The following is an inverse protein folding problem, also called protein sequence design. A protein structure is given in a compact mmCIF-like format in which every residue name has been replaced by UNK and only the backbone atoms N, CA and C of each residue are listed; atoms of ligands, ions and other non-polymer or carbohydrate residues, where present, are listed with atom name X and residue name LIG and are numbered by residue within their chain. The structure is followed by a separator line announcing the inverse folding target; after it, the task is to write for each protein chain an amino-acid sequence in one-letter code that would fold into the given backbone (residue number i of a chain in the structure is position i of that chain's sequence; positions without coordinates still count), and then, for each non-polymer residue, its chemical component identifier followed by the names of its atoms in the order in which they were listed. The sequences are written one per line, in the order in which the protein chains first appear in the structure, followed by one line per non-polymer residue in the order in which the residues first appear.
data_IF_256638608641
#
_entry.id   IF_256638608641
#
_cell.length_a   1.000
_cell.length_b   1.000
_cell.length_c   1.000
_cell.angle_alpha   90.00
_cell.angle_beta   90.00
_cell.angle_gamma   90.00
#
_symmetry.space_group_name_H-M   'P 1'
#
loop_
_entity.id
_entity.type
_entity.pdbx_description
1 polymer ?
#
# COMPACT_ATOMS: atom_id res chain seq x y z
N UNK A 1 0.30 -22.65 -59.17
CA UNK A 1 1.73 -22.66 -58.13
C UNK A 1 1.05 -21.17 -56.96
N UNK A 2 0.27 -21.04 -56.48
CA UNK A 2 0.29 -20.21 -55.70
C UNK A 2 1.23 -20.06 -53.97
N UNK A 3 1.76 -18.86 -54.56
CA UNK A 3 2.63 -18.95 -52.86
C UNK A 3 1.87 -18.19 -51.74
N UNK A 4 1.32 -18.63 -50.65
CA UNK A 4 0.60 -18.13 -49.68
C UNK A 4 1.74 -17.88 -49.26
N UNK A 5 2.16 -16.37 -48.59
CA UNK A 5 2.86 -15.23 -48.03
C UNK A 5 1.88 -15.48 -46.78
N UNK A 6 2.89 -16.69 -45.64
CA UNK A 6 1.89 -15.89 -44.43
C UNK A 6 2.98 -14.98 -43.87
N UNK A 7 1.42 -13.33 -43.38
CA UNK A 7 2.01 -12.65 -42.73
C UNK A 7 1.91 -12.92 -41.06
N UNK A 8 3.48 -13.35 -40.38
CA UNK A 8 3.50 -13.04 -39.13
C UNK A 8 2.81 -11.65 -38.72
N UNK A 9 1.86 -11.28 -37.79
CA UNK A 9 1.54 -10.51 -36.97
C UNK A 9 2.22 -10.85 -35.82
N UNK A 10 3.58 -9.88 -35.19
CA UNK A 10 4.04 -9.99 -34.01
C UNK A 10 3.06 -8.88 -33.53
N UNK A 11 2.38 -9.46 -32.54
CA UNK A 11 1.91 -8.91 -31.17
C UNK A 11 2.80 -8.97 -30.44
N UNK A 12 2.95 -7.54 -30.51
CA UNK A 12 4.05 -6.89 -29.59
C UNK A 12 2.99 -6.41 -28.32
N UNK A 13 2.50 -7.37 -26.85
CA UNK A 13 2.05 -7.18 -25.99
C UNK A 13 3.00 -5.68 -25.26
N UNK A 14 2.73 -4.54 -25.49
CA UNK A 14 2.97 -3.00 -25.26
C UNK A 14 2.19 -3.82 -23.38
N UNK A 15 3.24 -3.43 -22.49
CA UNK A 15 3.37 -3.90 -21.13
C UNK A 15 2.93 -2.53 -20.95
N UNK A 16 1.69 -2.12 -20.40
CA UNK A 16 1.05 -1.09 -19.93
C UNK A 16 1.91 -1.13 -18.47
N UNK A 17 2.82 0.55 -18.06
CA UNK A 17 3.71 0.07 -17.09
C UNK A 17 2.63 1.04 -16.58
N UNK A 18 1.56 0.59 -15.52
CA UNK A 18 0.59 1.32 -14.78
C UNK A 18 1.18 1.18 -13.31
N UNK A 19 0.97 2.32 -12.15
CA UNK A 19 1.49 2.23 -10.56
C UNK A 19 1.23 0.71 -10.41
N UNK A 20 2.13 0.27 -9.94
CA UNK A 20 2.03 -1.25 -9.90
C UNK A 20 1.34 -1.60 -8.57
N UNK A 21 0.44 -1.60 -8.44
CA UNK A 21 -0.84 -1.95 -7.31
C UNK A 21 -0.44 -3.26 -7.69
N UNK A 22 0.07 -4.45 -6.90
CA UNK A 22 0.03 -5.48 -6.70
C UNK A 22 -1.54 -6.08 -6.49
N UNK A 23 -2.02 -5.41 -5.65
CA UNK A 23 -3.55 -5.97 -5.11
C UNK A 23 -4.20 -4.96 -4.05
N UNK A 24 -5.71 -4.43 -4.57
CA UNK A 24 -6.48 -3.74 -3.26
C UNK A 24 -7.67 -4.55 -3.13
N UNK A 25 -8.13 -5.01 -1.90
CA UNK A 25 -9.34 -5.73 -1.83
C UNK A 25 -9.40 -5.35 -0.11
N UNK A 26 -11.10 -5.12 -0.03
CA UNK A 26 -11.83 -5.43 1.25
C UNK A 26 -12.41 -6.18 1.30
N UNK A 27 -12.44 -7.18 0.58
CA UNK A 27 -12.34 -8.77 0.59
C UNK A 27 -11.30 -10.24 0.00
N UNK A 28 -10.96 -10.40 1.07
CA UNK A 28 -10.06 -11.28 1.16
C UNK A 28 -10.08 -12.91 0.75
N UNK A 29 -11.33 -13.31 0.05
CA UNK A 29 -11.53 -14.38 -0.58
C UNK A 29 -10.69 -14.05 -1.81
N UNK A 30 -11.41 -13.02 -2.25
CA UNK A 30 -10.30 -12.43 -3.51
C UNK A 30 -9.08 -12.65 -3.98
N UNK A 31 -8.41 -12.24 -2.74
CA UNK A 31 -7.04 -12.47 -2.73
C UNK A 31 -6.12 -13.50 -2.17
N UNK A 32 -7.20 -14.94 -1.91
CA UNK A 32 -6.93 -16.21 -1.01
C UNK A 32 -5.97 -16.63 -2.07
N UNK A 33 -6.37 -16.70 -3.14
CA UNK A 33 -5.02 -17.31 -4.44
C UNK A 33 -3.55 -17.50 -4.68
N UNK A 34 -3.45 -15.83 -3.92
CA UNK A 34 -2.12 -14.95 -4.28
C UNK A 34 -1.68 -15.17 -2.58
N UNK A 35 -2.21 -15.87 -1.72
CA UNK A 35 -1.63 -15.86 -0.59
C UNK A 35 -1.39 -16.71 -0.29
N UNK A 36 0.22 -17.05 0.48
CA UNK A 36 0.72 -18.69 1.53
C UNK A 36 -0.12 -18.57 3.06
N UNK A 37 -0.81 -18.95 3.17
CA UNK A 37 -1.48 -19.02 4.54
C UNK A 37 -0.22 -20.21 5.10
N UNK A 38 0.42 -20.35 6.01
CA UNK A 38 1.30 -21.12 7.18
C UNK A 38 0.33 -21.35 8.50
N UNK A 39 0.34 -22.40 8.87
CA UNK A 39 -0.56 -23.05 10.14
C UNK A 39 -1.76 -22.53 10.39
N UNK A 40 -1.99 -21.87 11.46
CA UNK A 40 -3.50 -21.65 11.52
C UNK A 40 -3.74 -20.37 10.81
N UNK A 41 -3.44 -19.91 10.10
CA UNK A 41 -3.65 -18.62 9.31
C UNK A 41 -5.10 -19.18 8.24
N UNK A 42 -6.27 -18.57 7.84
CA UNK A 42 -6.93 -19.14 7.09
C UNK A 42 -7.87 -17.99 6.69
N UNK A 43 -8.43 -18.01 5.10
CA UNK A 43 -9.79 -17.20 4.73
C UNK A 43 -10.50 -17.44 5.28
N UNK A 44 -11.55 -16.35 5.97
CA UNK A 44 -13.13 -16.97 6.27
C UNK A 44 -13.97 -16.22 6.06
N UNK A 45 -14.35 -16.03 4.65
CA UNK A 45 -15.41 -15.75 4.25
C UNK A 45 -14.82 -14.15 3.72
N UNK A 46 -14.99 -12.93 3.99
CA UNK A 46 -14.11 -11.77 3.48
C UNK A 46 -12.79 -11.53 4.24
N UNK A 47 -12.65 -12.45 5.27
CA UNK A 47 -11.84 -11.97 6.67
C UNK A 47 -10.17 -12.75 6.40
N UNK A 48 -9.21 -12.24 6.07
CA UNK A 48 -8.38 -13.03 6.65
C UNK A 48 -7.74 -13.14 8.03
N UNK A 49 -8.02 -14.62 9.17
CA UNK A 49 -7.83 -14.73 9.97
C UNK A 49 -6.68 -15.50 10.51
N UNK A 50 -5.49 -14.91 11.16
CA UNK A 50 -4.31 -15.19 11.52
C UNK A 50 -4.23 -15.90 12.54
N UNK A 51 -5.41 -15.90 13.90
CA UNK A 51 -5.80 -16.82 14.56
C UNK A 51 -6.85 -16.73 14.91
N UNK A 52 -7.64 -17.87 15.28
CA UNK A 52 -8.46 -18.17 16.78
C UNK A 52 -8.41 -17.86 17.90
N UNK A 53 -9.39 -17.58 18.27
CA UNK A 53 -9.48 -17.05 19.86
C UNK A 53 -9.54 -18.07 20.96
N UNK A 54 -8.09 -18.98 20.85
CA UNK A 54 -7.62 -19.43 21.81
C UNK A 54 -6.43 -20.28 21.53
N UNK A 55 -6.18 -20.36 23.00
CA UNK A 55 -4.54 -20.78 23.09
C UNK A 55 -3.82 -21.17 22.52
N UNK A 56 -2.21 -20.97 22.58
CA UNK A 56 -1.57 -21.30 21.88
C UNK A 56 -1.49 -21.79 19.92
N UNK A 57 -1.95 -20.61 19.31
CA UNK A 57 -2.39 -20.36 18.10
C UNK A 57 -0.85 -19.77 17.66
N UNK A 58 -0.47 -20.29 16.16
CA UNK A 58 0.30 -19.42 15.52
C UNK A 58 -0.42 -19.07 14.31
N UNK A 59 -0.04 -17.95 13.17
CA UNK A 59 -0.51 -18.01 12.27
C UNK A 59 0.42 -17.35 11.30
N UNK A 60 0.55 -17.10 10.00
CA UNK A 60 1.07 -16.46 9.21
C UNK A 60 0.26 -16.31 7.75
N UNK A 61 0.33 -15.25 6.99
CA UNK A 61 -0.08 -15.02 5.67
C UNK A 61 0.88 -14.33 4.42
N UNK A 62 1.58 -14.67 3.51
CA UNK A 62 2.59 -13.93 3.01
C UNK A 62 1.92 -14.14 1.66
N UNK A 63 2.10 -12.64 0.87
CA UNK A 63 1.97 -12.45 -0.34
C UNK A 63 2.61 -12.95 -0.97
N UNK A 64 2.47 -14.12 -2.28
CA UNK A 64 3.14 -15.01 -2.75
C UNK A 64 3.58 -14.57 -4.29
N UNK A 65 2.67 -13.89 -5.11
CA UNK A 65 2.62 -13.86 -6.37
C UNK A 65 3.77 -12.82 -6.68
N UNK A 66 4.64 -12.29 -6.02
CA UNK A 66 5.69 -11.33 -5.99
C UNK A 66 6.49 -10.81 -5.06
N UNK A 67 7.68 -10.80 -4.77
CA UNK A 67 8.37 -10.31 -3.91
C UNK A 67 8.29 -8.18 -4.22
N UNK A 68 8.08 -7.40 -3.13
CA UNK A 68 8.41 -5.86 -3.23
C UNK A 68 9.73 -5.74 -3.98
N UNK A 69 9.98 -4.84 -4.53
CA UNK A 69 11.21 -4.29 -5.08
C UNK A 69 11.50 -3.11 -4.00
N UNK A 70 12.44 -3.00 -2.98
CA UNK A 70 12.53 -1.93 -1.93
C UNK A 70 13.41 -0.68 -2.37
N UNK A 71 14.06 -0.75 -3.41
CA UNK A 71 14.24 0.27 -4.38
C UNK A 71 13.38 1.16 -4.62
N UNK A 72 12.37 0.92 -5.19
CA UNK A 72 11.19 1.65 -5.86
C UNK A 72 10.79 2.33 -4.93
N UNK A 73 11.05 1.30 -3.20
CA UNK A 73 9.90 1.58 -2.65
C UNK A 73 8.42 1.37 -2.45
N UNK A 74 7.38 1.56 -1.08
CA UNK A 74 6.04 1.05 -1.71
C UNK A 74 5.25 1.85 -0.48
N UNK A 75 3.97 1.20 -0.26
CA UNK A 75 2.47 2.19 0.51
C UNK A 75 1.60 0.69 0.64
N UNK A 76 1.48 -0.20 1.94
CA UNK A 76 0.91 -0.52 2.38
C UNK A 76 -0.13 -0.25 3.10
N UNK A 77 -1.30 -0.46 3.15
CA UNK A 77 -3.01 -0.61 3.99
C UNK A 77 -3.77 -1.14 3.86
N UNK A 78 -4.09 -1.67 5.68
CA UNK A 78 -5.01 -2.59 6.12
C UNK A 78 -5.66 -2.30 7.05
N UNK A 79 -7.08 -2.65 6.81
CA UNK A 79 -7.97 -2.62 8.33
C UNK A 79 -8.03 -3.16 8.98
N UNK A 80 -7.75 -3.82 10.32
CA UNK A 80 -7.61 -5.02 11.20
C UNK A 80 -8.92 -4.57 12.43
N UNK A 81 -8.84 -6.00 13.16
CA UNK A 81 -9.54 -6.20 14.46
C UNK A 81 -9.41 -7.23 15.23
N UNK A 82 -9.19 -6.94 16.51
CA UNK A 82 -8.55 -7.91 17.16
C UNK A 82 -9.83 -7.84 18.30
N UNK A 83 -10.24 -9.17 18.86
CA UNK A 83 -11.61 -9.32 19.13
C UNK A 83 -11.57 -10.47 19.89
N UNK A 84 -12.97 -11.24 20.37
CA UNK A 84 -12.88 -12.33 21.24
C UNK A 84 -11.97 -12.80 22.27
N UNK A 85 -11.81 -11.76 23.16
CA UNK A 85 -10.45 -11.50 23.68
C UNK A 85 -11.05 -12.66 25.10
N UNK A 86 -9.89 -13.24 25.24
CA UNK A 86 -9.82 -14.42 26.64
C UNK A 86 -10.78 -13.36 28.23
N UNK A 87 -11.70 -13.90 28.64
CA UNK A 87 -12.15 -13.28 29.81
C UNK A 87 -11.63 -12.75 30.58
N UNK A 88 -10.25 -13.08 31.11
CA UNK A 88 -9.41 -13.00 32.37
C UNK A 88 -7.99 -12.32 31.91
N UNK A 89 -7.31 -12.42 31.24
CA UNK A 89 -6.52 -11.88 30.29
C UNK A 89 -6.22 -10.62 29.56
N UNK A 90 -7.70 -10.48 29.40
CA UNK A 90 -8.25 -9.81 28.63
C UNK A 90 -7.64 -9.11 26.84
N UNK A 91 -7.07 -10.83 26.39
CA UNK A 91 -6.65 -10.99 25.20
C UNK A 91 -5.08 -11.53 24.76
N UNK A 92 -5.03 -11.45 23.94
CA UNK A 92 -3.06 -11.22 23.46
C UNK A 92 -3.06 -12.80 22.44
N UNK A 93 -2.01 -12.82 22.00
CA UNK A 93 -0.64 -11.89 22.14
C UNK A 93 -0.16 -10.74 21.16
N UNK A 94 -0.64 -10.70 20.11
CA UNK A 94 -0.49 -9.79 19.35
C UNK A 94 -0.76 -10.33 17.99
N UNK A 95 -0.45 -9.25 16.62
CA UNK A 95 -0.30 -9.84 15.25
C UNK A 95 0.94 -9.00 14.74
N UNK A 96 1.77 -8.74 13.61
CA UNK A 96 2.68 -7.88 13.15
C UNK A 96 2.65 -7.98 11.75
N UNK A 97 2.97 -6.82 11.19
CA UNK A 97 3.23 -6.70 9.53
C UNK A 97 4.93 -6.93 9.58
N UNK A 98 5.53 -7.74 8.23
CA UNK A 98 6.70 -8.20 8.77
C UNK A 98 7.25 -8.18 6.73
N UNK A 99 7.94 -7.40 6.80
CA UNK A 99 9.33 -7.64 5.48
C UNK A 99 10.24 -8.69 5.87
N UNK A 100 10.57 -9.59 5.03
CA UNK A 100 11.52 -10.66 5.01
C UNK A 100 11.89 -10.76 3.95
N UNK A 101 13.42 -11.53 4.26
CA UNK A 101 14.19 -12.34 3.00
C UNK A 101 14.41 -13.90 2.64
N UNK A 102 13.81 -14.24 3.92
CA UNK A 102 13.81 -15.77 3.55
C UNK A 102 12.78 -16.81 3.00
N UNK A 103 11.48 -16.65 2.83
CA UNK A 103 10.75 -17.32 1.75
C UNK A 103 8.58 -16.87 2.42
N UNK A 104 8.29 -17.98 2.05
CA UNK A 104 6.73 -17.75 1.97
C UNK A 104 6.08 -18.85 3.08
N UNK A 105 6.99 -20.00 3.40
CA UNK A 105 6.76 -20.54 3.86
C UNK A 105 7.37 -20.36 5.84
N UNK A 106 7.74 -19.57 5.84
CA UNK A 106 8.49 -19.18 7.62
C UNK A 106 7.58 -18.65 8.60
N UNK A 107 7.03 -19.03 9.22
CA UNK A 107 6.78 -18.59 10.51
C UNK A 107 7.15 -18.42 11.52
N UNK A 108 7.53 -17.69 12.87
CA UNK A 108 8.55 -17.68 13.99
C UNK A 108 7.56 -18.51 15.19
N UNK A 109 7.59 -17.84 16.80
CA UNK A 109 7.39 -18.73 17.79
C UNK A 109 5.83 -18.20 18.29
N UNK A 110 5.39 -18.74 19.23
CA UNK A 110 3.85 -18.29 19.36
C UNK A 110 4.19 -17.49 21.03
N UNK A 111 2.72 -17.18 21.23
CA UNK A 111 2.81 -16.47 22.44
C UNK A 111 3.23 -15.06 22.19
N UNK A 112 5.09 -14.61 22.88
CA UNK A 112 5.13 -13.17 22.98
C UNK A 112 5.63 -13.26 21.63
N UNK A 113 6.22 -14.07 21.04
CA UNK A 113 6.73 -14.12 20.16
C UNK A 113 5.88 -13.26 18.29
N UNK A 114 4.72 -13.37 18.72
CA UNK A 114 3.72 -13.08 18.10
C UNK A 114 3.97 -12.93 16.73
N UNK A 115 4.21 -14.68 16.25
CA UNK A 115 4.82 -15.94 14.79
C UNK A 115 5.87 -15.27 13.95
N UNK A 116 6.54 -13.76 14.50
CA UNK A 116 7.69 -13.36 14.12
C UNK A 116 9.06 -13.52 14.09
N UNK A 117 8.97 -13.57 15.82
CA UNK A 117 10.65 -13.64 16.61
C UNK A 117 10.53 -15.09 16.36
N UNK A 118 12.32 -15.47 15.69
CA UNK A 118 12.51 -16.45 15.01
C UNK A 118 12.73 -16.25 13.11
N UNK A 119 11.73 -15.29 12.47
CA UNK A 119 11.84 -15.41 11.21
C UNK A 119 13.83 -14.32 11.04
N UNK A 120 14.58 -14.49 10.41
CA UNK A 120 15.53 -14.05 10.00
C UNK A 120 15.53 -12.86 8.83
N UNK A 121 16.57 -11.62 9.04
CA UNK A 121 16.27 -10.75 8.02
C UNK A 121 14.68 -10.27 7.59
N UNK A 122 14.37 -9.77 8.73
CA UNK A 122 13.06 -9.17 8.64
C UNK A 122 13.53 -8.00 9.61
N UNK A 123 12.37 -6.35 8.99
CA UNK A 123 11.51 -6.03 9.29
C UNK A 123 10.15 -6.23 9.95
N UNK A 124 9.76 -5.56 11.32
CA UNK A 124 8.37 -5.73 11.96
C UNK A 124 8.04 -4.58 12.23
N UNK A 125 6.75 -4.34 11.98
CA UNK A 125 5.73 -3.75 12.83
C UNK A 125 4.55 -4.34 13.45
N UNK A 126 5.46 -4.54 15.16
CA UNK A 126 4.45 -5.48 15.95
C UNK A 126 3.21 -4.96 16.68
N UNK A 127 1.94 -5.40 16.57
CA UNK A 127 1.13 -4.68 17.04
C UNK A 127 1.09 -5.68 18.59
N UNK A 128 1.23 -5.40 19.72
CA UNK A 128 1.34 -6.32 21.08
C UNK A 128 -0.12 -5.73 21.58
N UNK A 129 -0.82 -6.82 22.10
CA UNK A 129 -2.08 -6.23 23.05
C UNK A 129 -1.95 -7.10 24.49
N UNK A 130 -0.90 -7.94 24.48
CA UNK A 130 -0.49 -8.23 26.05
C UNK A 130 0.09 -7.61 26.55
N UNK A 131 0.36 -7.39 27.77
CA UNK A 131 1.14 -6.39 28.73
C UNK A 131 2.10 -7.49 29.98
N UNK A 132 2.61 -7.78 29.53
CA UNK A 132 4.49 -8.37 30.63
C UNK A 132 4.69 -7.53 31.45
N UNK A 133 5.51 -8.25 32.36
CA UNK A 133 5.87 -7.17 33.73
C UNK A 133 7.00 -6.25 33.10
N UNK A 134 7.14 -6.37 32.21
CA UNK A 134 8.72 -5.62 31.33
C UNK A 134 8.03 -3.85 30.23
N UNK A 135 6.40 -4.07 30.15
CA UNK A 135 6.05 -3.52 29.63
C UNK A 135 5.39 -1.73 30.03
N UNK A 136 5.35 -1.24 29.44
CA UNK A 136 4.83 0.46 30.01
C UNK A 136 3.74 0.69 30.08
N UNK A 137 3.10 -0.49 28.52
CA UNK A 137 1.36 -0.37 28.16
C UNK A 137 1.09 -1.79 28.17
N UNK A 138 -0.30 -1.97 28.29
CA UNK A 138 -0.58 -3.34 27.89
C UNK A 138 -1.27 -3.30 25.61
N UNK A 139 -0.90 -1.94 25.33
CA UNK A 139 -1.22 -2.05 23.75
C UNK A 139 0.18 -1.21 23.45
N UNK A 140 0.84 -1.76 23.09
CA UNK A 140 2.45 -1.40 22.30
C UNK A 140 2.60 -1.22 20.50
N UNK A 141 3.32 -0.25 19.74
CA UNK A 141 3.40 -0.77 18.80
C UNK A 141 4.73 -0.11 18.45
N UNK A 142 5.23 -1.33 18.22
CA UNK A 142 6.99 -1.36 17.71
C UNK A 142 7.49 -1.66 16.79
N UNK A 143 8.26 -0.87 16.16
CA UNK A 143 9.19 -1.25 14.84
C UNK A 143 10.34 -2.35 15.30
N UNK A 144 10.65 -2.89 14.82
CA UNK A 144 11.55 -4.30 15.25
C UNK A 144 11.94 -4.45 13.89
N UNK A 145 13.99 -4.87 14.62
CA UNK A 145 14.73 -5.66 13.45
C UNK A 145 15.13 -6.74 14.10
N UNK A 146 15.32 -8.35 12.89
CA UNK A 146 16.30 -9.07 12.97
C UNK A 146 18.06 -8.32 13.61
N UNK A 147 18.58 -8.77 14.11
CA UNK A 147 20.02 -8.44 14.53
C UNK A 147 20.84 -9.67 14.34
N UNK A 148 21.57 -9.71 13.33
CA UNK A 148 21.92 -11.34 12.55
C UNK A 148 23.06 -11.42 13.71
N UNK A 149 24.08 -10.16 14.60
CA UNK A 149 24.86 -10.75 15.11
C UNK A 149 24.44 -10.81 16.20
N UNK A 150 23.45 -10.53 16.95
CA UNK A 150 23.45 -10.89 18.25
C UNK A 150 22.05 -12.30 17.92
N UNK A 151 21.70 -12.69 17.34
CA UNK A 151 20.42 -13.38 16.73
C UNK A 151 19.27 -13.42 16.92
N UNK A 152 18.62 -11.84 17.72
CA UNK A 152 17.77 -12.07 18.31
C UNK A 152 16.95 -10.53 17.76
N UNK A 153 15.65 -10.21 17.92
CA UNK A 153 15.00 -9.10 17.75
C UNK A 153 15.53 -8.33 18.70
N UNK A 154 15.44 -6.44 18.19
CA UNK A 154 15.86 -4.97 18.90
C UNK A 154 14.86 -4.75 18.50
N UNK A 155 14.35 -3.65 19.63
CA UNK A 155 13.32 -2.54 19.15
C UNK A 155 14.09 -1.09 18.56
N UNK A 156 13.52 -0.85 17.32
CA UNK A 156 14.18 0.39 16.87
C UNK A 156 13.44 1.62 17.26
N UNK A 157 12.21 1.39 17.83
CA UNK A 157 11.43 2.88 17.81
C UNK A 157 10.07 1.96 18.40
N UNK A 158 9.59 2.76 19.06
CA UNK A 158 7.86 2.48 19.86
C UNK A 158 7.31 3.80 19.58
N UNK A 159 5.80 3.27 18.72
CA UNK A 159 4.67 4.30 18.87
C UNK A 159 4.13 4.38 20.00
N UNK A 160 3.99 5.93 20.91
CA UNK A 160 3.83 6.21 22.83
C UNK A 160 1.93 6.71 22.20
N UNK A 161 1.06 6.46 23.35
CA UNK A 161 -0.05 6.89 23.33
C UNK A 161 -0.89 6.53 22.58
N UNK A 162 -0.85 4.86 22.19
CA UNK A 162 -2.01 4.52 21.19
C UNK A 162 -3.06 3.97 21.87
N UNK A 163 -4.50 4.18 21.27
CA UNK A 163 -5.90 3.25 21.87
C UNK A 163 -5.32 2.06 21.96
N UNK A 164 -6.70 1.50 22.47
CA UNK A 164 -6.67 0.08 22.70
C UNK A 164 -7.06 -0.50 21.56
N UNK A 165 -6.12 -1.84 20.91
CA UNK A 165 -5.95 -2.39 19.47
C UNK A 165 -7.27 -3.92 19.93
N UNK A 166 -7.20 -4.18 21.02
CA UNK A 166 -8.28 -4.89 21.13
C UNK A 166 -9.54 -4.63 21.32
N UNK A 167 -9.95 -4.03 21.41
CA UNK A 167 -11.64 -3.26 21.88
C UNK A 167 -12.67 -3.88 20.94
N UNK A 168 -12.34 -4.78 19.79
CA UNK A 168 -13.33 -5.02 18.58
C UNK A 168 -13.74 -3.81 17.87
N UNK A 169 -13.42 -3.13 17.81
CA UNK A 169 -13.19 -1.80 16.60
C UNK A 169 -12.24 -2.81 15.53
N UNK A 170 -12.49 -2.12 14.69
CA UNK A 170 -11.58 -1.59 13.55
C UNK A 170 -11.14 -0.36 13.54
N UNK A 171 -9.91 -1.14 12.78
CA UNK A 171 -8.65 -0.15 12.99
C UNK A 171 -8.01 -0.17 12.10
N UNK A 172 -7.52 1.21 11.15
CA UNK A 172 -6.90 1.74 10.32
C UNK A 172 -5.08 1.79 10.85
N UNK A 173 -4.32 1.02 9.25
CA UNK A 173 -2.72 0.91 9.84
C UNK A 173 -2.41 1.21 7.95
N UNK A 174 -1.60 2.05 8.19
CA UNK A 174 -0.78 2.73 6.63
C UNK A 174 0.93 2.66 6.87
N UNK A 175 1.52 1.86 5.93
CA UNK A 175 2.62 2.21 6.17
C UNK A 175 3.62 2.05 4.41
N UNK A 176 4.21 3.31 4.66
CA UNK A 176 4.63 3.53 3.47
C UNK A 176 6.40 3.68 3.86
N UNK A 177 7.01 3.31 2.67
CA UNK A 177 8.56 3.41 2.93
C UNK A 177 9.38 4.03 1.03
N UNK A 178 10.03 5.14 1.34
CA UNK A 178 10.28 6.17 0.42
C UNK A 178 11.78 6.60 0.77
N UNK A 179 12.27 6.63 0.25
CA UNK A 179 14.16 7.23 0.26
C UNK A 179 14.68 7.20 1.04
N UNK A 180 14.47 5.64 2.03
CA UNK A 180 14.83 5.28 3.23
C UNK A 180 14.19 5.90 4.46
N UNK A 181 13.07 6.40 4.10
CA UNK A 181 12.14 7.17 5.44
C UNK A 181 10.88 5.76 5.58
N UNK A 182 10.79 5.18 6.37
CA UNK A 182 9.95 4.53 6.72
C UNK A 182 8.25 5.21 7.62
N UNK A 183 7.11 5.50 6.98
CA UNK A 183 6.54 6.15 7.86
C UNK A 183 5.13 5.47 8.10
N UNK A 184 5.06 5.38 9.56
CA UNK A 184 3.46 4.39 10.24
C UNK A 184 2.38 5.35 10.27
N UNK A 185 1.20 5.13 10.12
CA UNK A 185 0.02 5.69 10.15
C UNK A 185 -1.16 4.85 11.00
N UNK A 186 -1.72 5.10 11.94
CA UNK A 186 -2.91 4.26 12.61
C UNK A 186 -4.17 5.28 13.02
N UNK A 187 -4.97 5.10 12.65
CA UNK A 187 -6.32 5.65 12.77
C UNK A 187 -6.79 6.54 12.41
N UNK A 188 -5.46 7.52 11.72
CA UNK A 188 -5.27 8.96 10.97
C UNK A 188 -4.67 8.77 9.16
N UNK A 189 -4.86 9.41 8.80
CA UNK A 189 -4.39 9.43 6.97
C UNK A 189 -3.36 10.44 6.76
N UNK A 190 -3.77 11.35 8.02
CA UNK A 190 -3.14 12.62 7.96
C UNK A 190 -1.69 13.02 8.82
N UNK A 191 -1.24 12.60 10.21
CA UNK A 191 -0.78 12.30 10.76
C UNK A 191 0.16 11.33 11.03
N UNK A 192 1.24 10.84 10.82
CA UNK A 192 2.10 9.74 10.76
C UNK A 192 2.20 9.62 12.52
N UNK A 193 1.83 8.26 13.40
CA UNK A 193 2.35 8.01 14.62
C UNK A 193 3.96 7.78 14.66
N UNK A 194 4.40 7.43 13.64
CA UNK A 194 6.05 7.14 13.64
C UNK A 194 6.54 7.38 12.12
N UNK A 195 7.66 8.23 12.17
CA UNK A 195 8.36 8.06 11.12
C UNK A 195 9.98 8.05 11.26
N UNK A 196 10.77 7.07 10.71
CA UNK A 196 11.96 6.45 11.17
C UNK A 196 12.81 6.03 9.76
N UNK A 197 14.17 6.66 9.91
CA UNK A 197 15.10 6.32 8.68
C UNK A 197 15.64 5.15 8.84
N UNK A 198 15.54 4.40 7.81
CA UNK A 198 16.13 3.05 8.34
C UNK A 198 16.05 2.69 6.51
N UNK A 199 17.59 1.78 6.58
CA UNK A 199 17.61 1.05 4.80
C UNK A 199 17.09 -0.36 4.89
N UNK A 200 16.01 -0.61 4.34
CA UNK A 200 15.35 -1.63 4.10
C UNK A 200 16.06 -3.23 3.85
N UNK A 201 16.87 -2.53 2.35
CA UNK A 201 17.78 -3.33 1.68
C UNK A 201 18.61 -3.67 2.73
N UNK A 202 19.45 -3.39 3.34
CA UNK A 202 20.77 -3.00 4.57
C UNK A 202 19.81 -4.08 5.52
N UNK A 203 18.59 -3.83 6.10
CA UNK A 203 18.29 -4.99 6.99
C UNK A 203 17.90 -6.39 7.05
N UNK A 204 17.03 -6.41 5.50
CA UNK A 204 16.49 -7.75 4.78
C UNK A 204 17.96 -8.71 4.22
N UNK A 205 19.04 -7.77 4.11
CA UNK A 205 20.51 -8.59 3.49
C UNK A 205 19.49 -8.23 1.55
N UNK A 206 18.73 -7.87 1.25
CA UNK A 206 18.65 -8.09 -0.44
C UNK A 206 17.34 -7.06 -0.28
N UNK A 207 17.68 -5.79 -2.08
CA UNK A 207 17.08 -5.24 -2.52
C UNK A 207 14.93 -6.36 -2.86
N UNK A 208 14.91 -6.79 -2.27
CA UNK A 208 13.33 -7.79 -2.49
C UNK A 208 13.34 -8.00 -1.59
N UNK A 209 11.85 -7.67 -0.53
CA UNK A 209 11.08 -8.74 0.36
C UNK A 209 9.99 -9.21 0.09
N UNK A 210 9.58 -10.89 0.80
CA UNK A 210 8.28 -11.12 1.20
C UNK A 210 7.58 -10.40 1.95
N UNK A 211 6.47 -9.93 2.33
CA UNK A 211 5.58 -8.90 2.45
C UNK A 211 4.46 -9.95 3.17
N UNK A 212 4.00 -9.64 4.90
CA UNK A 212 2.82 -10.59 4.86
C UNK A 212 2.47 -10.26 6.23
N UNK A 213 2.03 -11.10 7.17
CA UNK A 213 1.11 -10.73 8.49
C UNK A 213 1.55 -11.98 9.44
N UNK A 214 1.59 -12.08 11.04
CA UNK A 214 1.79 -12.92 11.62
C UNK A 214 1.22 -12.73 12.89
N UNK A 215 0.63 -13.53 13.36
CA UNK A 215 0.39 -13.90 14.93
C UNK A 215 0.45 -14.61 15.62
N UNK A 216 0.10 -14.91 17.24
CA UNK A 216 0.30 -15.37 17.71
C UNK A 216 -0.74 -15.41 18.94
N UNK A 217 -0.69 -16.28 19.77
CA UNK A 217 -1.55 -15.92 21.28
C UNK A 217 -0.79 -17.19 22.40
N UNK A 218 -1.00 -17.21 23.18
CA UNK A 218 -0.08 -17.81 24.75
C UNK A 218 -1.69 -18.60 25.38
N UNK A 219 -1.43 -18.21 26.35
CA UNK A 219 -2.71 -18.32 27.55
C UNK A 219 -3.53 -17.39 27.49
N UNK A 220 -3.11 -16.10 27.10
CA UNK A 220 -4.24 -15.32 26.33
C UNK A 220 -4.48 -15.33 25.18
N UNK A 221 -6.00 -14.75 24.45
CA UNK A 221 -6.04 -15.45 23.10
C UNK A 221 -6.74 -14.29 23.00
N UNK A 222 -7.08 -14.11 21.16
CA UNK A 222 -8.24 -13.12 20.06
C UNK A 222 -7.86 -13.86 19.34
N UNK A 223 -8.95 -13.09 18.53
CA UNK A 223 -9.10 -13.27 17.14
C UNK A 223 -8.10 -12.54 16.41
N UNK A 224 -7.43 -12.69 15.42
CA UNK A 224 -6.49 -11.98 14.66
C UNK A 224 -7.17 -11.70 13.48
N UNK A 225 -7.75 -10.38 12.85
CA UNK A 225 -8.23 -10.40 11.63
C UNK A 225 -7.92 -9.72 10.69
N UNK A 226 -7.56 -9.64 10.07
CA UNK A 226 -6.93 -8.61 8.67
C UNK A 226 -8.23 -8.80 7.64
N UNK A 227 -8.65 -7.46 7.49
CA UNK A 227 -10.61 -7.15 7.03
C UNK A 227 -10.03 -6.36 5.37
N UNK A 228 -8.97 -5.90 5.28
CA UNK A 228 -8.58 -5.19 4.27
C UNK A 228 -7.23 -5.03 3.60
N UNK A 229 -6.89 -5.36 3.13
CA UNK A 229 -5.24 -5.20 2.44
C UNK A 229 -5.09 -4.41 1.18
N UNK A 230 -4.44 -3.33 0.97
CA UNK A 230 -3.42 -2.82 0.20
C UNK A 230 -2.02 -3.00 0.15
N UNK A 231 -1.72 -2.67 -1.74
CA UNK A 231 -0.45 -3.19 -1.48
C UNK A 231 0.68 -2.53 -2.96
N UNK A 232 0.82 -1.35 -3.32
CA UNK A 232 1.45 -0.97 -4.22
C UNK A 232 3.13 -0.23 -4.17
N UNK A 233 4.00 -0.68 -5.17
CA UNK A 233 5.50 0.18 -5.45
C UNK A 233 5.26 1.20 -5.95
N UNK A 234 5.90 2.23 -5.79
CA UNK A 234 5.87 3.66 -6.61
C UNK A 234 6.53 3.38 -7.75
N UNK A 235 6.18 3.82 -8.72
CA UNK A 235 6.46 4.19 -9.81
C UNK A 235 7.83 5.23 -9.83
N UNK A 236 8.80 4.80 -10.96
CA UNK A 236 9.86 5.80 -10.80
C UNK A 236 9.79 7.30 -11.20
N UNK A 237 10.26 8.17 -10.72
CA UNK A 237 10.04 9.23 -11.88
C UNK A 237 10.53 9.12 -13.55
N UNK A 238 9.39 9.36 -14.42
CA UNK A 238 9.88 9.27 -16.13
C UNK A 238 11.09 9.93 -16.10
N UNK A 239 12.56 9.31 -16.47
CA UNK A 239 13.61 10.12 -16.48
C UNK A 239 13.79 11.10 -17.67
N UNK A 240 12.58 11.13 -18.42
CA UNK A 240 12.28 12.34 -19.58
C UNK A 240 11.90 13.70 -19.29
N UNK A 241 11.41 13.72 -18.10
CA UNK A 241 10.56 14.58 -16.69
C UNK A 241 11.42 15.61 -16.30
N UNK A 242 12.03 16.74 -16.47
CA UNK A 242 12.75 17.34 -15.59
C UNK A 242 11.73 18.45 -14.58
N UNK A 243 11.21 17.86 -14.07
CA UNK A 243 9.64 18.69 -12.99
C UNK A 243 10.15 19.75 -12.66
N UNK A 244 12.17 20.23 -12.28
CA UNK A 244 12.27 22.03 -12.06
C UNK A 244 12.23 22.31 -13.01
N UNK A 245 11.99 21.98 -13.94
CA UNK A 245 12.17 22.71 -15.36
C UNK A 245 10.99 23.30 -15.52
N UNK A 246 9.60 22.56 -15.31
CA UNK A 246 8.62 22.57 -15.97
C UNK A 246 7.46 23.47 -14.30
N UNK A 247 6.99 24.76 -15.38
CA UNK A 247 6.15 25.43 -14.51
C UNK A 247 4.71 24.66 -14.11
N UNK A 248 4.35 24.67 -13.05
CA UNK A 248 3.35 23.83 -12.96
C UNK A 248 2.41 25.15 -12.27
N UNK A 249 0.91 25.37 -12.95
CA UNK A 249 -0.04 26.44 -13.09
C UNK A 249 -0.86 26.18 -11.88
N UNK A 250 -1.03 27.10 -11.21
CA UNK A 250 -2.06 27.09 -10.11
C UNK A 250 -3.71 25.81 -10.41
N UNK A 251 -4.01 25.20 -9.75
CA UNK A 251 -5.12 23.73 -10.12
C UNK A 251 -6.59 24.29 -9.83
N UNK A 252 -7.56 24.06 -10.54
CA UNK A 252 -8.68 24.19 -9.90
C UNK A 252 -8.67 23.30 -9.23
N UNK A 253 -9.90 23.49 -7.87
CA UNK A 253 -10.24 23.12 -7.08
C UNK A 253 -11.23 22.77 -7.09
N UNK A 254 -11.29 20.88 -6.78
CA UNK A 254 -12.34 19.94 -7.07
C UNK A 254 -12.97 19.55 -5.19
N UNK A 255 -14.27 19.68 -5.02
CA UNK A 255 -14.75 18.73 -4.06
C UNK A 255 -15.01 17.53 -4.21
N UNK A 256 -14.68 16.53 -3.04
CA UNK A 256 -14.49 15.31 -3.18
C UNK A 256 -15.31 15.12 -2.19
N UNK A 257 -16.48 14.15 -1.65
CA UNK A 257 -17.08 14.11 -0.68
C UNK A 257 -16.52 12.74 0.08
N UNK A 258 -15.74 11.80 -1.10
CA UNK A 258 -15.57 10.54 -0.11
C UNK A 258 -13.84 10.27 -0.62
N UNK A 259 -12.96 10.33 0.13
CA UNK A 259 -11.31 9.44 0.59
C UNK A 259 -11.52 8.67 -0.63
N UNK A 260 -12.07 7.88 -1.08
CA UNK A 260 -12.02 6.87 -2.33
C UNK A 260 -12.40 7.75 -3.28
N UNK A 261 -11.73 7.67 -4.21
CA UNK A 261 -12.01 8.34 -5.70
C UNK A 261 -11.56 7.66 -6.65
N UNK A 262 -12.34 7.35 -7.83
CA UNK A 262 -11.50 6.55 -9.34
C UNK A 262 -11.32 8.24 -10.39
N UNK A 263 -10.19 7.92 -10.49
CA UNK A 263 -9.55 9.01 -11.58
C UNK A 263 -9.60 8.28 -13.24
N UNK A 264 -10.36 8.69 -13.59
CA UNK A 264 -10.53 8.22 -15.21
C UNK A 264 -9.96 9.68 -16.15
N UNK A 265 -8.86 9.11 -16.99
CA UNK A 265 -8.21 9.47 -18.14
C UNK A 265 -8.16 9.28 -19.93
N UNK A 266 -8.34 9.93 -20.18
CA UNK A 266 -8.47 10.09 -21.62
C UNK A 266 -8.35 11.17 -22.40
N UNK A 267 -8.02 10.80 -23.97
CA UNK A 267 -7.97 11.92 -24.94
C UNK A 267 -9.09 12.74 -25.23
N UNK A 268 -9.24 13.68 -24.77
CA UNK A 268 -10.97 14.60 -24.90
C UNK A 268 -11.17 14.68 -26.73
N UNK A 269 -10.29 15.16 -27.40
CA UNK A 269 -10.33 15.81 -28.54
C UNK A 269 -10.36 14.56 -29.54
N UNK A 270 -8.95 14.50 -30.12
CA UNK A 270 -8.78 13.44 -31.44
C UNK A 270 -7.40 12.77 -31.12
N UNK A 271 -7.33 11.81 -30.69
CA UNK A 271 -6.29 10.67 -30.31
C UNK A 271 -5.34 10.52 -31.00
N UNK A 272 -4.53 11.77 -31.00
CA UNK A 272 -3.22 12.23 -31.77
C UNK A 272 -2.05 11.80 -31.35
N UNK A 273 -1.63 10.61 -30.67
CA UNK A 273 -0.68 10.36 -30.11
C UNK A 273 -0.14 11.08 -28.86
N UNK A 274 -0.79 11.93 -27.76
CA UNK A 274 -0.27 12.33 -26.81
C UNK A 274 -0.15 11.56 -25.68
N UNK A 275 1.57 11.23 -25.18
CA UNK A 275 1.65 10.89 -24.26
C UNK A 275 1.94 11.25 -22.82
N UNK A 276 1.85 11.06 -21.75
CA UNK A 276 1.20 11.56 -20.51
C UNK A 276 1.84 10.80 -19.23
N UNK A 277 2.42 12.23 -18.33
CA UNK A 277 1.93 11.03 -17.02
C UNK A 277 0.93 11.81 -15.82
N UNK A 278 0.67 10.91 -15.17
CA UNK A 278 -0.04 11.81 -13.91
C UNK A 278 0.59 11.58 -12.71
N UNK A 279 1.02 12.51 -12.15
CA UNK A 279 1.55 12.40 -10.49
C UNK A 279 0.21 13.25 -9.35
N UNK A 280 0.74 12.31 -8.16
CA UNK A 280 -0.58 12.99 -7.28
C UNK A 280 0.55 13.09 -6.18
N UNK A 281 0.18 14.57 -5.83
CA UNK A 281 1.07 14.66 -4.79
C UNK A 281 2.67 14.36 -5.04
N UNK A 282 3.90 13.76 -4.34
CA UNK A 282 4.93 13.12 -4.53
C UNK A 282 5.14 12.07 -5.35
N UNK A 283 3.69 11.49 -5.87
CA UNK A 283 4.09 9.73 -6.68
C UNK A 283 3.19 9.72 -7.89
N UNK A 284 3.88 9.71 -8.68
CA UNK A 284 3.73 9.11 -10.49
C UNK A 284 2.27 7.68 -10.29
N UNK A 285 1.35 7.94 -10.54
CA UNK A 285 0.13 7.09 -10.35
C UNK A 285 -0.14 6.67 -12.17
N UNK A 286 0.75 7.20 -12.79
CA UNK A 286 0.93 6.98 -14.17
C UNK A 286 1.80 7.37 -14.90
N UNK A 287 2.64 6.57 -15.78
CA UNK A 287 3.95 7.29 -16.30
C UNK A 287 3.99 6.91 -17.67
N UNK A 288 4.34 7.79 -18.77
CA UNK A 288 4.22 7.51 -20.05
C UNK A 288 3.02 6.46 -20.94
N UNK A 289 1.79 7.00 -20.42
CA UNK A 289 0.98 6.67 -20.76
C UNK A 289 0.49 7.26 -22.01
N UNK A 290 0.32 6.74 -23.32
CA UNK A 290 -0.17 7.15 -24.39
C UNK A 290 -1.79 7.49 -24.68
N UNK A 291 -2.57 8.74 -24.29
CA UNK A 291 -4.07 8.86 -24.19
C UNK A 291 -4.90 8.05 -25.48
N UNK A 292 -5.67 7.54 -24.92
CA UNK A 292 -6.93 7.02 -25.71
C UNK A 292 -8.14 7.57 -25.84
N UNK A 293 -9.12 7.06 -26.70
CA UNK A 293 -10.14 7.75 -26.52
C UNK A 293 -11.07 6.45 -25.45
N UNK A 294 -10.58 5.93 -24.37
CA UNK A 294 -11.16 4.90 -23.89
C UNK A 294 -10.53 5.26 -22.45
N UNK A 295 -11.18 5.59 -21.38
CA UNK A 295 -11.10 6.01 -20.12
C UNK A 295 -9.97 5.16 -19.64
N UNK A 296 -8.61 5.45 -19.07
CA UNK A 296 -8.14 4.40 -18.27
C UNK A 296 -8.30 4.87 -16.80
N UNK A 297 -8.72 3.87 -16.00
CA UNK A 297 -9.64 4.26 -14.50
C UNK A 297 -8.43 3.80 -14.02
N UNK A 298 -8.01 4.64 -12.73
CA UNK A 298 -7.28 4.37 -11.67
C UNK A 298 -8.13 4.66 -10.31
N UNK A 299 -7.77 3.88 -9.46
CA UNK A 299 -8.55 4.14 -8.19
C UNK A 299 -7.53 4.71 -6.73
N UNK A 300 -7.83 5.74 -6.65
CA UNK A 300 -7.25 6.85 -5.93
C UNK A 300 -7.59 6.82 -4.14
N UNK A 301 -7.08 6.93 -3.06
CA UNK A 301 -7.69 7.00 -1.84
C UNK A 301 -6.77 8.34 -1.30
N UNK A 302 -7.28 9.70 -1.09
CA UNK A 302 -7.11 10.57 -0.27
C UNK A 302 -6.64 10.55 0.91
N UNK A 303 -4.97 10.68 1.31
CA UNK A 303 -4.18 10.97 2.03
C UNK A 303 -4.33 11.88 3.55
N UNK A 304 -5.19 12.64 2.76
CA UNK A 304 -4.52 14.28 3.35
C UNK A 304 -6.40 14.94 3.02
N UNK A 305 -6.78 15.90 3.77
CA UNK A 305 -7.66 16.86 2.96
C UNK A 305 -7.61 17.64 1.60
N UNK A 306 -6.25 17.52 1.23
CA UNK A 306 -5.96 18.38 -0.12
C UNK A 306 -5.01 16.81 -0.87
N UNK A 307 -4.75 16.78 -2.11
CA UNK A 307 -4.03 16.31 -3.10
C UNK A 307 -3.97 16.90 -4.18
N UNK A 308 -2.77 16.99 -4.76
CA UNK A 308 -2.59 17.99 -5.78
C UNK A 308 -2.69 17.21 -7.26
N UNK A 309 -3.50 16.83 -8.23
CA UNK A 309 -2.92 16.20 -9.21
C UNK A 309 -2.36 17.10 -10.43
N UNK A 310 -0.87 16.54 -11.17
CA UNK A 310 -0.31 17.25 -12.07
C UNK A 310 -0.56 16.25 -13.30
N UNK A 311 -0.60 16.97 -14.31
CA UNK A 311 -0.38 16.66 -15.63
C UNK A 311 0.60 16.43 -16.23
N UNK A 312 1.68 15.76 -16.43
CA UNK A 312 3.19 16.06 -17.09
C UNK A 312 3.11 15.74 -18.66
N UNK A 313 3.32 16.27 -19.54
CA UNK A 313 3.30 15.90 -21.31
C UNK A 313 4.75 15.50 -21.73
N UNK A 314 4.78 14.45 -22.14
CA UNK A 314 6.22 13.70 -22.90
C UNK A 314 6.49 14.22 -24.67
N UNK A 315 5.95 14.31 -25.23
CA UNK A 315 5.55 14.88 -26.58
C UNK A 315 4.36 15.77 -26.67
N UNK A 316 4.61 16.12 -27.84
CA UNK A 316 2.99 17.18 -27.86
C UNK A 316 1.89 16.65 -28.76
N UNK A 317 2.23 15.48 -28.93
CA UNK A 317 1.41 14.60 -30.29
C UNK A 317 1.21 15.39 -31.49
N UNK A 318 0.59 15.16 -32.30
CA UNK A 318 -0.03 16.27 -33.75
C UNK A 318 -0.30 17.14 -33.40
N UNK A 319 -1.23 17.78 -32.65
CA UNK A 319 -2.14 19.01 -32.17
C UNK A 319 -1.38 19.57 -31.11
N UNK A 320 -0.64 20.45 -30.55
CA UNK A 320 -0.15 20.75 -29.45
C UNK A 320 -0.55 22.13 -28.70
N UNK A 321 -1.10 22.35 -27.68
CA UNK A 321 -0.47 21.14 -26.66
C UNK A 321 -1.35 19.87 -25.89
N UNK A 322 -0.91 18.72 -25.57
CA UNK A 322 -1.29 17.87 -24.80
C UNK A 322 -2.57 18.52 -24.03
N UNK A 323 -3.98 17.35 -24.37
CA UNK A 323 -4.97 17.87 -23.67
C UNK A 323 -5.36 16.10 -23.36
N UNK A 324 -5.88 16.15 -21.70
CA UNK A 324 -6.55 15.07 -21.30
C UNK A 324 -7.55 15.66 -20.70
N UNK A 325 -8.92 14.91 -20.91
CA UNK A 325 -10.10 14.56 -19.98
C UNK A 325 -9.71 13.73 -18.47
N UNK A 326 -9.59 14.63 -17.81
CA UNK A 326 -9.43 13.66 -16.37
C UNK A 326 -11.12 13.79 -15.69
N UNK A 327 -11.98 12.85 -15.13
CA UNK A 327 -13.66 12.61 -14.46
C UNK A 327 -12.31 12.12 -13.43
N UNK A 328 -13.28 13.00 -12.19
CA UNK A 328 -13.00 12.77 -10.53
C UNK A 328 -14.33 12.03 -10.68
N UNK A 329 -14.23 10.66 -10.08
CA UNK A 329 -15.51 10.15 -9.42
C UNK A 329 -15.57 9.77 -7.91
N UNK A 330 -16.23 10.24 -7.12
CA UNK A 330 -15.89 9.98 -5.48
C UNK A 330 -17.21 9.21 -5.17
N UNK A 331 -17.77 8.07 -5.72
CA UNK A 331 -19.19 7.84 -6.03
C UNK A 331 -20.11 8.36 -5.60
N UNK A 332 -19.91 9.83 -5.59
CA UNK A 332 -21.52 10.24 -4.85
C UNK A 332 -21.77 11.74 -6.24
N UNK A 333 -20.58 12.10 -6.71
CA UNK A 333 -20.67 13.21 -7.48
C UNK A 333 -19.09 13.01 -8.81
N UNK A 334 -19.49 13.45 -9.95
CA UNK A 334 -18.28 12.88 -11.10
C UNK A 334 -18.06 14.33 -11.54
N UNK A 335 -17.43 14.79 -11.82
CA UNK A 335 -16.80 16.22 -12.54
C UNK A 335 -15.84 16.05 -13.03
N UNK A 336 -15.81 16.36 -14.55
CA UNK A 336 -14.91 16.32 -15.57
C UNK A 336 -14.48 17.75 -15.42
N UNK A 337 -12.25 17.46 -15.78
CA UNK A 337 -12.17 18.97 -16.25
C UNK A 337 -11.19 18.37 -17.56
N UNK A 338 -10.75 19.67 -17.71
CA UNK A 338 -9.81 19.28 -19.13
C UNK A 338 -8.31 19.77 -18.52
N UNK A 339 -7.11 19.10 -18.78
CA UNK A 339 -6.07 19.64 -18.50
C UNK A 339 -5.40 20.20 -19.59
N UNK A 340 -4.82 20.57 -19.72
CA UNK A 340 -3.28 20.78 -20.68
C UNK A 340 -1.99 20.64 -20.09
N UNK A 341 -1.13 20.06 -21.17
CA UNK A 341 0.62 20.23 -20.39
C UNK A 341 1.25 20.35 -22.06
N UNK A 342 2.43 20.77 -21.79
CA UNK A 342 3.50 21.29 -22.77
C UNK A 342 4.70 20.26 -22.70
N UNK A 343 5.93 20.45 -22.87
CA UNK A 343 6.98 20.22 -22.52
C UNK A 343 7.79 21.21 -21.11
N UNK A 344 7.22 22.33 -20.97
CA UNK A 344 7.56 23.28 -20.45
C UNK A 344 6.51 24.27 -18.92
N UNK A 345 5.32 23.45 -19.09
CA UNK A 345 4.13 23.97 -18.72
C UNK A 345 2.99 22.91 -18.18
N UNK A 346 2.50 22.79 -17.14
CA UNK A 346 1.65 21.54 -17.12
C UNK A 346 0.64 22.11 -15.88
N UNK A 347 -0.74 21.73 -16.45
CA UNK A 347 -2.29 22.52 -16.05
C UNK A 347 -1.88 21.41 -14.34
N UNK A 348 -2.65 21.94 -13.20
CA UNK A 348 -2.66 20.45 -12.03
C UNK A 348 -4.73 20.72 -11.68
N UNK A 349 -4.83 19.63 -10.86
CA UNK A 349 -5.63 20.50 -10.20
C UNK A 349 -6.12 19.96 -8.82
N UNK A 350 -6.70 20.04 -7.71
CA UNK A 350 -6.47 20.24 -6.81
C UNK A 350 -7.85 19.21 -5.96
N UNK A 351 -7.81 18.06 -5.59
CA UNK A 351 -8.96 17.50 -4.53
C UNK A 351 -9.06 17.88 -3.45
N UNK A 352 -9.99 18.57 -3.48
CA UNK A 352 -10.41 18.61 -1.43
C UNK A 352 -11.20 17.78 -1.04
N UNK A 353 -10.96 17.15 -0.26
CA UNK A 353 -11.86 16.05 0.41
C UNK A 353 -12.93 16.91 1.57
N UNK A 354 -14.33 17.41 1.31
CA UNK A 354 -14.72 18.27 2.34
C UNK A 354 -16.36 16.68 3.01
N UNK A 355 -15.84 15.67 2.92
CA UNK A 355 -16.37 14.84 3.15
C UNK A 355 -16.52 14.86 5.20
N UNK A 356 -17.37 14.06 6.23
CA UNK A 356 -17.30 13.87 7.29
C UNK A 356 -16.60 12.46 7.61
N UNK A 357 -15.48 12.73 8.29
CA UNK A 357 -14.56 12.01 8.80
C UNK A 357 -15.34 10.77 10.24
N UNK A 358 -15.73 9.98 9.55
CA UNK A 358 -17.07 8.78 10.51
C UNK A 358 -16.22 8.04 11.65
#
# INVERSE_FOLDING_TARGET
MFRITLLFLLFICVENLNAQTFFRTENMDVLKKDLNLVQGASVDGTVLRLTNATSNQSGACWFKKKQLDLDKGFETEFTFKIHGNDPIKKGGDGFAFVLQGQGIDVIGGKGDDIGYKGIKNAVVIEFDTYEDESDNSRNQIALMRYDAKQSKYVREATVHEIRELNNGKEHFARIEYKDGMLTFYMDSYLFPVLSYKVDLPERIGKNKAWIGFTAATSDAYSYHDILSWNLSEFLPPPEDIKEEAIKVLEGQVIEVKSRNVVISVWDHNKVDGDIISLKINDKYIVTKYTLEAIRKKLNYRLTGFQAQVILYAHNLGDIPPNTAAIEIDDGITKQTIKLKASLQESESLILQYSGEDL
#
